data_IF_220480591431
#
_entry.id   IF_220480591431
#
_cell.length_a   1.000
_cell.length_b   1.000
_cell.length_c   1.000
_cell.angle_alpha   90.00
_cell.angle_beta   90.00
_cell.angle_gamma   90.00
#
_symmetry.space_group_name_H-M   'P 1'
#
loop_
_entity.id
_entity.type
_entity.pdbx_description
1 polymer ?
#
# COMPACT_ATOMS: atom_id res chain seq x y z
N UNK A 1 6.14 -31.26 -11.33
CA UNK A 1 5.21 -30.90 -11.51
C UNK A 1 4.47 -30.64 -10.41
N UNK A 2 3.80 -31.70 -10.11
CA UNK A 2 2.90 -32.03 -9.02
C UNK A 2 4.04 -30.95 -7.58
N UNK A 3 5.08 -31.20 -7.03
CA UNK A 3 6.08 -31.13 -5.64
C UNK A 3 6.48 -29.45 -6.29
N UNK A 4 6.13 -29.17 -7.31
CA UNK A 4 6.34 -27.45 -7.54
C UNK A 4 5.26 -26.61 -7.33
N UNK A 5 4.09 -27.06 -7.90
CA UNK A 5 2.55 -26.60 -7.68
C UNK A 5 2.06 -26.85 -5.82
N UNK A 6 2.86 -27.34 -5.47
CA UNK A 6 2.78 -27.97 -3.91
C UNK A 6 3.42 -27.02 -3.37
N UNK A 7 4.78 -26.31 -3.65
CA UNK A 7 5.39 -25.38 -2.96
C UNK A 7 5.23 -24.00 -3.16
N UNK A 8 4.53 -23.80 -4.57
CA UNK A 8 3.84 -22.60 -4.63
C UNK A 8 2.58 -22.75 -3.83
N UNK A 9 2.01 -23.50 -3.67
CA UNK A 9 0.69 -23.50 -2.93
C UNK A 9 1.12 -23.36 -1.57
N UNK A 10 2.52 -24.15 -0.73
CA UNK A 10 2.43 -24.09 0.88
C UNK A 10 3.35 -22.71 0.76
N UNK A 11 4.14 -22.38 0.19
CA UNK A 11 4.95 -21.06 0.20
C UNK A 11 3.94 -19.73 0.52
N UNK A 12 2.97 -19.71 -0.67
CA UNK A 12 1.72 -18.79 -0.80
C UNK A 12 0.88 -19.00 1.33
N UNK A 13 1.15 -20.06 1.68
CA UNK A 13 0.53 -20.57 3.14
C UNK A 13 1.92 -19.66 4.22
N UNK A 14 2.82 -19.38 4.28
CA UNK A 14 3.37 -18.98 4.92
C UNK A 14 4.51 -17.59 4.55
N UNK A 15 3.77 -16.81 3.94
CA UNK A 15 4.48 -15.75 3.51
C UNK A 15 4.09 -15.00 4.90
N UNK A 16 5.11 -14.38 5.54
CA UNK A 16 5.04 -13.45 6.89
C UNK A 16 4.13 -12.18 6.43
N UNK A 17 3.90 -11.55 7.48
CA UNK A 17 3.53 -10.76 7.36
C UNK A 17 3.78 -8.90 6.45
N UNK A 18 5.25 -9.12 6.50
CA UNK A 18 6.63 -8.16 5.92
C UNK A 18 6.36 -8.73 4.74
N UNK A 19 6.57 -10.17 4.22
CA UNK A 19 6.63 -10.55 3.27
C UNK A 19 5.70 -10.05 2.61
N UNK A 20 4.48 -10.00 2.40
CA UNK A 20 2.77 -9.78 1.74
C UNK A 20 2.86 -7.90 1.78
N UNK A 21 3.49 -7.21 2.56
CA UNK A 21 3.49 -5.79 2.63
C UNK A 21 4.97 -5.50 1.81
N UNK A 22 6.13 -6.31 1.80
CA UNK A 22 7.50 -5.32 0.73
C UNK A 22 6.57 -6.09 -0.57
N UNK A 23 5.44 -6.91 -1.33
CA UNK A 23 5.47 -7.52 -2.29
C UNK A 23 4.37 -6.27 -3.02
N UNK A 24 3.29 -5.68 -1.91
CA UNK A 24 2.43 -4.92 -1.93
C UNK A 24 3.18 -3.53 -2.25
N UNK A 25 4.18 -3.08 -1.37
CA UNK A 25 5.31 -1.52 -1.73
C UNK A 25 6.21 -2.04 -2.91
N UNK A 26 6.33 -3.15 -3.48
CA UNK A 26 7.16 -3.40 -4.76
C UNK A 26 6.04 -3.06 -5.89
N UNK A 27 4.48 -4.29 -6.04
CA UNK A 27 3.77 -3.21 -6.90
C UNK A 27 3.73 -1.98 -7.19
N UNK A 28 3.37 -0.89 -5.87
CA UNK A 28 3.23 0.25 -5.99
C UNK A 28 4.27 0.52 -6.79
N UNK A 29 5.63 0.33 -6.10
CA UNK A 29 6.72 1.19 -7.17
C UNK A 29 7.24 0.68 -8.61
N UNK A 30 6.12 -0.41 -9.16
CA UNK A 30 6.31 -1.38 -10.19
C UNK A 30 5.85 -0.24 -11.24
N UNK A 31 4.59 -0.42 -10.61
CA UNK A 31 3.51 0.81 -11.57
C UNK A 31 3.46 2.05 -11.22
N UNK A 32 4.14 2.60 -10.55
CA UNK A 32 5.04 4.38 -10.60
C UNK A 32 5.79 4.25 -11.95
N UNK A 33 6.74 3.60 -11.59
CA UNK A 33 7.78 3.63 -12.43
C UNK A 33 7.24 2.94 -14.06
N UNK A 34 5.92 2.17 -14.27
CA UNK A 34 5.58 2.34 -15.39
C UNK A 34 5.05 3.00 -16.06
N UNK A 35 4.10 4.23 -14.81
CA UNK A 35 3.22 5.53 -15.18
C UNK A 35 1.83 4.30 -15.56
N UNK A 36 1.74 3.33 -15.17
CA UNK A 36 0.42 2.46 -15.43
C UNK A 36 -0.73 2.70 -14.27
N UNK A 37 -1.73 4.26 -14.50
CA UNK A 37 -2.53 4.79 -13.65
C UNK A 37 -3.47 3.74 -13.26
N UNK A 38 -3.79 2.93 -14.56
CA UNK A 38 -4.89 1.90 -14.44
C UNK A 38 -4.59 0.68 -13.80
N UNK A 39 -3.98 0.08 -13.91
CA UNK A 39 -3.21 -0.75 -13.33
C UNK A 39 -3.14 -0.66 -11.54
N UNK A 40 -2.19 0.53 -11.76
CA UNK A 40 -1.84 0.90 -10.27
C UNK A 40 -3.63 1.02 -9.45
N UNK A 41 -4.69 1.40 -10.54
CA UNK A 41 -6.26 1.44 -9.52
C UNK A 41 -6.96 -0.13 -8.97
N UNK A 42 -6.10 -0.83 -9.52
CA UNK A 42 -6.83 -1.98 -9.52
C UNK A 42 -5.98 -2.52 -8.04
N UNK A 43 -4.96 -1.90 -7.72
CA UNK A 43 -4.64 -2.23 -6.84
C UNK A 43 -5.26 -2.00 -5.12
N UNK A 44 -5.82 -1.16 -5.52
CA UNK A 44 -7.47 -0.57 -4.46
C UNK A 44 -8.78 -1.78 -4.52
N UNK A 45 -8.80 -2.07 -2.97
CA UNK A 45 -10.51 -2.76 -2.82
C UNK A 45 -11.41 -2.51 -3.16
N UNK A 46 -12.24 -3.26 -3.96
CA UNK A 46 -13.74 -2.44 -4.45
C UNK A 46 -14.66 -2.04 -3.82
N UNK A 47 -14.22 -2.40 -2.54
CA UNK A 47 -15.17 -1.59 -1.21
C UNK A 47 -14.84 0.22 -1.51
N UNK A 48 -13.39 0.01 -0.90
CA UNK A 48 -12.78 1.23 -0.64
C UNK A 48 -12.87 2.22 -2.26
N UNK A 49 -13.07 1.65 -3.24
CA UNK A 49 -13.09 2.25 -4.37
C UNK A 49 -14.05 3.29 -4.65
N UNK A 50 -15.45 2.56 -3.45
CA UNK A 50 -16.61 3.35 -3.31
C UNK A 50 -16.84 4.38 -2.99
N UNK A 51 -15.82 5.16 -2.15
CA UNK A 51 -15.75 6.23 -0.98
C UNK A 51 -14.74 7.17 -1.27
N UNK A 52 -13.53 6.49 -2.36
CA UNK A 52 -12.78 7.16 -3.11
C UNK A 52 -13.17 8.43 -4.29
N UNK A 53 -13.43 9.37 -4.19
CA UNK A 53 -13.83 11.00 -5.28
C UNK A 53 -12.06 10.41 -6.28
N UNK A 54 -12.59 10.40 -7.47
CA UNK A 54 -11.77 10.25 -8.81
C UNK A 54 -10.58 9.80 -8.32
N UNK A 55 -10.17 8.29 -8.25
CA UNK A 55 -8.85 7.90 -7.75
C UNK A 55 -8.10 7.56 -9.04
N UNK A 56 -8.73 8.25 -9.86
CA UNK A 56 -7.10 8.04 -11.44
C UNK A 56 -6.77 9.35 -10.90
N UNK A 57 -7.24 10.84 -10.62
CA UNK A 57 -7.14 11.75 -10.52
C UNK A 57 -5.76 11.55 -9.13
N UNK A 58 -6.08 11.36 -8.11
CA UNK A 58 -5.23 10.88 -6.98
C UNK A 58 -3.97 9.91 -7.46
N UNK A 59 -4.00 8.72 -8.09
CA UNK A 59 -2.92 7.86 -8.51
C UNK A 59 -2.06 9.26 -9.27
N UNK A 60 -2.47 10.28 -10.40
CA UNK A 60 -1.89 11.29 -11.10
C UNK A 60 -1.15 12.23 -10.50
N UNK A 61 -2.23 12.66 -9.38
CA UNK A 61 -1.42 13.18 -8.33
C UNK A 61 0.00 12.92 -6.88
N UNK A 62 0.00 11.44 -7.09
CA UNK A 62 0.61 10.65 -6.55
C UNK A 62 2.28 10.58 -7.58
N UNK A 63 1.61 9.82 -8.86
CA UNK A 63 3.09 10.48 -9.41
C UNK A 63 3.64 11.41 -10.08
N UNK A 64 2.95 12.74 -9.80
CA UNK A 64 3.19 13.84 -10.09
C UNK A 64 4.37 14.26 -9.08
N UNK A 65 3.74 13.57 -7.20
CA UNK A 65 4.69 14.38 -6.41
C UNK A 65 5.52 13.76 -5.90
N UNK A 66 5.95 12.52 -6.63
CA UNK A 66 7.40 12.02 -6.31
C UNK A 66 8.28 12.43 -7.34
N UNK A 67 9.55 13.11 -6.92
CA UNK A 67 10.44 13.97 -7.97
C UNK A 67 11.76 13.25 -7.84
N UNK A 68 12.11 12.32 -8.91
CA UNK A 68 13.21 11.69 -8.94
C UNK A 68 13.28 10.38 -9.38
N UNK A 69 14.42 9.73 -9.98
CA UNK A 69 14.02 8.19 -10.15
C UNK A 69 14.17 7.80 -8.81
N UNK A 70 13.84 6.72 -8.40
CA UNK A 70 13.19 5.78 -7.19
C UNK A 70 14.76 4.71 -7.25
N UNK A 71 15.79 4.93 -6.40
CA UNK A 71 16.39 4.28 -5.89
C UNK A 71 16.98 3.06 -5.05
N UNK A 72 15.81 2.99 -3.85
CA UNK A 72 15.60 1.97 -3.43
C UNK A 72 14.45 2.87 -2.41
N UNK A 73 14.05 1.55 -1.46
CA UNK A 73 12.82 1.42 -0.97
C UNK A 73 12.53 0.34 0.58
N UNK A 74 12.95 0.39 1.83
CA UNK A 74 12.78 -0.12 2.86
C UNK A 74 11.72 0.25 3.96
N UNK A 75 11.21 -1.18 4.85
CA UNK A 75 10.23 -0.09 5.46
C UNK A 75 9.65 -1.44 6.41
N UNK A 76 8.85 -1.34 7.27
CA UNK A 76 8.21 -2.77 7.91
C UNK A 76 6.63 -2.30 7.68
N UNK A 77 5.88 -3.91 8.74
CA UNK A 77 4.64 -3.18 8.57
C UNK A 77 3.80 -3.64 10.14
N UNK A 78 2.89 -3.18 10.62
CA UNK A 78 2.28 -3.58 11.51
C UNK A 78 1.02 -3.92 11.05
N UNK A 79 0.09 -5.45 11.67
CA UNK A 79 -0.73 -5.84 11.71
C UNK A 79 -1.78 -6.40 12.59
N UNK A 80 -3.10 -6.58 12.26
CA UNK A 80 -4.35 -6.80 13.22
C UNK A 80 -4.87 -7.86 12.66
N UNK A 81 -5.37 -8.32 13.34
CA UNK A 81 -6.17 -9.78 12.62
C UNK A 81 -7.18 -10.29 13.84
N UNK A 82 -8.85 -10.49 12.99
CA UNK A 82 -9.69 -10.36 13.90
C UNK A 82 -10.43 -12.35 13.38
N UNK A 83 -10.99 -12.70 14.39
CA UNK A 83 -11.67 -13.75 13.82
C UNK A 83 -13.15 -13.33 14.39
N UNK A 84 -14.28 -13.36 13.72
CA UNK A 84 -15.65 -13.60 14.01
C UNK A 84 -16.09 -14.65 13.63
N UNK A 85 -16.74 -15.67 14.31
CA UNK A 85 -17.29 -16.73 13.95
C UNK A 85 -16.35 -17.70 13.19
N UNK A 86 -15.20 -17.68 12.81
CA UNK A 86 -14.19 -18.87 12.14
C UNK A 86 -14.00 -18.00 10.88
N UNK A 87 -14.66 -16.57 10.51
CA UNK A 87 -14.02 -15.99 9.70
C UNK A 87 -12.69 -15.17 10.21
N UNK A 88 -11.66 -15.00 9.42
CA UNK A 88 -10.71 -14.30 9.41
C UNK A 88 -10.22 -13.36 8.58
N UNK A 89 -10.34 -11.98 9.53
CA UNK A 89 -9.69 -11.12 8.85
C UNK A 89 -8.35 -10.30 9.10
N UNK A 90 -7.64 -9.90 7.99
CA UNK A 90 -6.45 -9.25 8.48
C UNK A 90 -5.94 -8.01 7.87
N UNK A 91 -5.55 -7.18 8.86
CA UNK A 91 -5.22 -5.62 8.05
C UNK A 91 -3.61 -5.67 8.17
N UNK A 92 -3.15 -5.07 7.54
CA UNK A 92 -1.70 -4.45 7.39
C UNK A 92 -1.77 -3.31 7.32
N UNK A 93 -1.13 -2.20 7.72
CA UNK A 93 -0.10 -0.80 7.64
C UNK A 93 0.73 -1.27 7.21
N UNK A 94 1.73 -0.98 5.87
CA UNK A 94 3.10 -0.57 5.38
C UNK A 94 3.30 1.05 5.82
N UNK A 95 4.61 0.66 6.53
CA UNK A 95 5.06 2.24 6.66
C UNK A 95 6.51 1.78 5.98
N UNK A 96 7.13 2.34 4.71
CA UNK A 96 8.38 2.85 3.90
C UNK A 96 8.34 4.22 3.64
N UNK A 97 10.09 3.99 3.78
CA UNK A 97 11.07 5.17 3.14
C UNK A 97 11.37 4.80 1.96
N UNK A 98 11.60 5.88 0.58
CA UNK A 98 11.23 5.76 -0.54
C UNK A 98 12.56 6.75 -0.54
N UNK A 99 13.92 6.22 -1.07
CA UNK A 99 15.13 7.15 -1.61
C UNK A 99 14.99 7.41 -3.29
N UNK A 100 14.71 8.78 -3.94
CA UNK A 100 15.05 9.00 -5.09
C UNK A 100 15.81 9.71 -5.50
N UNK A 101 16.63 10.06 -6.67
CA UNK A 101 18.01 10.68 -6.86
C UNK A 101 17.55 12.29 -6.82
N UNK A 102 16.78 12.59 -5.95
CA UNK A 102 16.87 14.39 -5.45
C UNK A 102 15.92 14.66 -4.29
N UNK A 103 14.97 13.34 -3.48
CA UNK A 103 14.42 13.76 -2.53
C UNK A 103 13.94 12.23 -1.73
N UNK A 104 13.71 12.50 -0.63
CA UNK A 104 13.23 11.46 0.27
C UNK A 104 11.88 11.15 0.60
N UNK A 105 11.31 10.21 0.86
CA UNK A 105 10.32 9.80 1.34
C UNK A 105 9.81 8.71 1.81
N UNK A 106 8.30 9.23 3.17
CA UNK A 106 7.57 8.53 3.80
C UNK A 106 6.30 7.92 2.71
N UNK A 107 6.00 6.62 2.78
CA UNK A 107 4.68 6.47 2.58
C UNK A 107 4.35 5.41 3.47
N UNK A 108 3.29 5.63 4.11
CA UNK A 108 2.21 4.79 4.42
C UNK A 108 0.90 3.83 3.63
N UNK A 109 0.61 2.49 3.89
CA UNK A 109 -0.48 2.27 2.65
C UNK A 109 -1.34 1.62 3.42
N UNK A 110 -2.51 1.65 3.69
CA UNK A 110 -3.27 1.06 4.44
C UNK A 110 -4.01 -0.55 3.51
N UNK A 111 -4.12 -1.60 4.02
CA UNK A 111 -4.93 -2.95 3.51
C UNK A 111 -5.26 -3.86 4.08
N UNK A 112 -6.26 -4.62 3.15
CA UNK A 112 -7.09 -5.44 3.99
C UNK A 112 -6.19 -6.78 3.20
N UNK A 113 -5.18 -7.66 3.53
CA UNK A 113 -5.13 -8.67 2.68
C UNK A 113 -5.48 -10.05 3.02
N UNK A 114 -6.58 -10.44 3.74
CA UNK A 114 -7.64 -11.36 4.26
C UNK A 114 -8.82 -10.95 4.60
N UNK A 115 -9.56 -11.10 3.75
CA UNK A 115 -11.24 -10.92 4.65
C UNK A 115 -12.28 -12.61 4.10
N UNK A 116 -12.27 -13.23 4.81
CA UNK A 116 -12.80 -14.37 4.57
C UNK A 116 -14.80 -14.23 4.44
N UNK A 117 -15.35 -13.35 4.85
CA UNK A 117 -16.72 -12.84 5.10
C UNK A 117 -17.29 -12.13 3.60
N UNK A 118 -16.26 -11.20 4.11
CA UNK A 118 -16.61 -9.41 2.73
C UNK A 118 -14.87 -9.55 2.05
N UNK A 119 -14.81 -10.23 0.99
CA UNK A 119 -13.92 -10.56 0.07
C UNK A 119 -13.55 -9.40 -0.85
N UNK A 120 -14.50 -8.11 -1.03
CA UNK A 120 -14.80 -7.09 -1.60
C UNK A 120 -13.93 -6.36 -1.07
N UNK A 121 -13.64 -6.38 0.40
CA UNK A 121 -12.34 -5.35 1.39
C UNK A 121 -10.96 -5.76 1.20
N UNK A 122 -10.33 -6.42 0.00
CA UNK A 122 -9.15 -7.33 -0.26
C UNK A 122 -8.46 -6.22 -0.90
N UNK A 123 -7.66 -5.61 -0.85
CA UNK A 123 -6.87 -4.59 -1.27
C UNK A 123 -6.40 -3.31 -0.60
N UNK A 124 -5.76 -2.14 -1.44
CA UNK A 124 -5.54 -0.58 -0.22
C UNK A 124 -6.84 -0.59 -0.11
N UNK A 125 -6.45 0.36 0.88
CA UNK A 125 -7.81 1.72 1.51
C UNK A 125 -7.28 2.80 1.18
N UNK A 126 -5.80 2.86 1.53
CA UNK A 126 -5.52 3.93 1.57
C UNK A 126 -4.03 3.93 1.53
N UNK A 127 -3.51 5.28 0.89
CA UNK A 127 -2.10 5.48 0.12
C UNK A 127 -1.65 6.89 1.18
N UNK A 128 -1.17 7.40 2.31
CA UNK A 128 -0.38 8.54 2.31
C UNK A 128 1.02 8.59 2.12
N UNK A 129 1.72 9.88 1.37
CA UNK A 129 2.80 10.12 0.78
C UNK A 129 3.55 11.60 1.44
N UNK A 130 4.60 11.74 1.99
CA UNK A 130 4.80 12.85 2.18
C UNK A 130 6.83 12.72 1.92
N UNK A 131 7.36 14.41 2.22
CA UNK A 131 8.65 14.43 2.17
C UNK A 131 9.52 14.20 3.55
N UNK A 132 10.34 13.53 3.21
CA UNK A 132 11.00 13.58 4.69
C UNK A 132 11.13 14.76 5.58
N UNK A 133 11.52 16.37 4.56
CA UNK A 133 11.24 17.57 5.19
C UNK A 133 9.68 17.97 6.13
N UNK A 134 8.53 17.23 5.10
CA UNK A 134 6.88 17.29 5.79
C UNK A 134 6.86 16.77 7.22
N UNK A 135 8.13 15.45 7.12
CA UNK A 135 7.40 14.37 8.02
C UNK A 135 8.21 15.03 9.43
N UNK A 136 9.44 15.65 9.52
CA UNK A 136 10.16 15.89 10.23
C UNK A 136 9.78 17.47 10.71
N UNK A 137 8.57 18.29 10.75
CA UNK A 137 8.11 18.99 11.07
C UNK A 137 7.82 18.61 12.67
N UNK A 138 7.77 19.39 13.87
CA UNK A 138 7.38 19.55 15.00
C UNK A 138 5.96 18.82 15.40
N UNK A 139 4.80 19.22 14.29
CA UNK A 139 3.40 18.88 14.78
C UNK A 139 2.75 17.86 13.72
N UNK A 140 3.81 17.36 12.46
CA UNK A 140 3.25 16.39 11.94
C UNK A 140 2.30 15.24 12.36
N UNK A 141 1.27 14.67 11.55
CA UNK A 141 0.79 13.68 11.95
C UNK A 141 0.26 12.94 10.68
N UNK A 142 0.17 11.77 10.54
CA UNK A 142 -0.77 11.08 9.78
C UNK A 142 -1.99 11.13 10.08
N UNK A 143 -2.76 11.70 9.59
CA UNK A 143 -4.62 12.11 10.41
C UNK A 143 -5.84 12.18 9.31
N UNK A 144 -5.48 11.15 8.01
CA UNK A 144 -6.29 11.25 7.09
C UNK A 144 -6.90 9.91 7.28
N UNK A 145 -8.33 10.28 7.96
CA UNK A 145 -9.31 9.29 7.87
C UNK A 145 -10.19 8.69 6.92
N UNK A 146 -10.08 9.26 5.75
CA UNK A 146 -11.26 8.88 4.16
C UNK A 146 -9.91 7.53 3.86
N UNK A 147 -10.90 6.73 2.77
CA UNK A 147 -9.74 5.86 2.10
C UNK A 147 -9.33 6.49 0.39
N UNK A 148 -8.20 6.13 -0.02
CA UNK A 148 -7.77 7.84 -0.74
C UNK A 148 -6.31 7.15 -1.23
N UNK A 149 -5.68 8.52 -1.89
CA UNK A 149 -4.62 8.52 -2.17
C UNK A 149 -3.94 9.99 -1.39
N UNK A 150 -3.44 9.93 -1.04
CA UNK A 150 -3.24 11.70 -0.16
C UNK A 150 -1.80 12.11 -0.21
N UNK A 151 -1.22 13.22 -0.67
CA UNK A 151 -0.31 13.87 -1.06
C UNK A 151 -0.20 14.93 0.31
N UNK A 152 0.60 14.31 1.53
CA UNK A 152 0.33 15.29 2.58
C UNK A 152 1.45 16.70 2.38
N UNK A 153 1.27 17.38 2.43
CA UNK A 153 2.00 18.98 2.16
C UNK A 153 1.27 19.82 3.04
N UNK A 154 2.26 21.04 2.90
CA UNK A 154 1.82 22.33 4.32
C UNK A 154 0.27 22.50 4.80
#
# INVERSE_FOLDING_TARGET
MLAQIENEYMSNWFKSEQEISDNMMKQIIDLYNEGNVKEFEKLFSQNSKKDIEDINKQISSFFEFIDGDIQEYSGDCASSSENNNGNKRIELDGMYHISTSKNEYYLNFYMVYKADDVPSDIGLSKIEIATEQTVNRENFMWDTSENGIFVVRE
#
